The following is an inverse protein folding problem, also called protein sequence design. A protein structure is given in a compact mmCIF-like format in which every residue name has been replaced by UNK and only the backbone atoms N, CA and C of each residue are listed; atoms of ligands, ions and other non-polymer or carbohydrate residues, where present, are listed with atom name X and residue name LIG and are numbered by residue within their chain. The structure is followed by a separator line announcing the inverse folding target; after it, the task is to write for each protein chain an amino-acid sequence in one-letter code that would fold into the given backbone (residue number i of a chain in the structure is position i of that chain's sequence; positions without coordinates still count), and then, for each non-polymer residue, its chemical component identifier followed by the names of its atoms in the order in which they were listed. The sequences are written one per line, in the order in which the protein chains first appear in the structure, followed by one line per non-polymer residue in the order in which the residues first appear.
data_IF_707576951673
#
_entry.id   IF_707576951673
#
_cell.length_a   1.000
_cell.length_b   1.000
_cell.length_c   1.000
_cell.angle_alpha   90.00
_cell.angle_beta   90.00
_cell.angle_gamma   90.00
#
_symmetry.space_group_name_H-M   'P 1'
#
loop_
_entity.id
_entity.type
_entity.pdbx_description
1 polymer ?
#
# COMPACT_ATOMS: atom_id res chain seq x y z
N UNK A 1 -26.59 40.09 -26.70
CA UNK A 1 -27.06 39.09 -25.19
C UNK A 1 -27.25 37.65 -26.08
N UNK A 2 -27.64 37.08 -27.35
CA UNK A 2 -27.76 35.49 -27.41
C UNK A 2 -26.53 35.17 -27.83
N UNK A 3 -25.58 35.95 -27.97
CA UNK A 3 -23.89 35.31 -27.74
C UNK A 3 -23.59 34.90 -26.91
N UNK A 4 -24.01 36.37 -25.39
CA UNK A 4 -23.35 35.73 -23.74
C UNK A 4 -24.04 35.27 -23.34
N UNK A 5 -25.40 34.93 -23.73
CA UNK A 5 -26.28 33.46 -23.46
C UNK A 5 -25.41 31.73 -23.70
N UNK A 6 -25.04 32.17 -24.99
CA UNK A 6 -24.04 31.03 -25.12
C UNK A 6 -23.17 30.47 -25.09
N UNK A 7 -22.45 31.31 -24.66
CA UNK A 7 -20.97 31.54 -24.11
C UNK A 7 -21.17 31.45 -22.40
N UNK A 8 -22.10 31.65 -21.87
CA UNK A 8 -22.63 31.41 -20.42
C UNK A 8 -22.59 30.02 -20.41
N UNK A 9 -23.48 29.31 -21.37
CA UNK A 9 -24.21 28.04 -21.15
C UNK A 9 -23.53 26.92 -21.47
N UNK A 10 -22.46 27.26 -22.33
CA UNK A 10 -21.19 26.73 -23.04
C UNK A 10 -20.08 26.47 -22.11
N UNK A 11 -19.53 27.23 -21.11
CA UNK A 11 -19.16 27.50 -19.71
C UNK A 11 -19.65 26.65 -18.89
N UNK A 12 -20.91 26.30 -18.69
CA UNK A 12 -21.41 26.25 -17.18
C UNK A 12 -21.76 24.19 -17.88
N UNK A 13 -21.76 23.74 -19.10
CA UNK A 13 -21.68 22.66 -19.59
C UNK A 13 -20.58 22.44 -19.33
N UNK A 14 -19.42 22.65 -19.53
CA UNK A 14 -18.14 22.23 -19.70
C UNK A 14 -17.32 21.71 -18.43
N UNK A 15 -17.40 22.89 -17.18
CA UNK A 15 -17.68 22.24 -15.90
C UNK A 15 -18.06 21.39 -15.30
N UNK A 16 -19.51 20.93 -15.72
CA UNK A 16 -19.83 19.61 -15.43
C UNK A 16 -19.22 18.46 -15.70
N UNK A 17 -18.56 18.39 -16.79
CA UNK A 17 -18.16 17.16 -17.20
C UNK A 17 -16.12 16.64 -17.06
N UNK A 18 -16.07 17.92 -16.02
CA UNK A 18 -14.17 18.21 -15.29
C UNK A 18 -14.41 17.20 -14.36
N UNK A 19 -15.14 16.21 -13.66
CA UNK A 19 -15.13 15.21 -13.22
C UNK A 19 -14.59 13.89 -13.51
N UNK A 20 -14.66 13.73 -14.63
CA UNK A 20 -14.47 12.31 -15.18
C UNK A 20 -13.06 12.48 -15.32
N UNK A 21 -12.10 12.50 -14.43
CA UNK A 21 -10.67 12.18 -14.54
C UNK A 21 -10.74 10.86 -13.71
N UNK A 22 -10.28 10.27 -14.27
CA UNK A 22 -10.20 8.46 -13.92
C UNK A 22 -8.54 8.97 -13.33
N UNK A 23 -8.01 9.36 -12.45
CA UNK A 23 -7.11 9.15 -12.07
C UNK A 23 -6.42 7.86 -11.93
N UNK A 24 -5.02 8.24 -12.58
CA UNK A 24 -4.08 7.31 -12.34
C UNK A 24 -3.60 6.99 -10.93
N UNK A 25 -3.89 5.83 -10.50
CA UNK A 25 -3.57 5.68 -8.98
C UNK A 25 -2.17 5.16 -9.07
N UNK A 26 -1.81 6.23 -8.31
CA UNK A 26 -0.26 6.34 -7.93
C UNK A 26 -0.20 5.22 -6.93
N UNK A 27 0.38 4.49 -7.37
CA UNK A 27 1.17 3.75 -6.33
C UNK A 27 2.28 4.19 -5.48
N UNK A 28 2.81 5.40 -5.17
CA UNK A 28 3.49 6.44 -4.22
C UNK A 28 2.62 6.72 -2.85
N UNK A 29 2.17 5.97 -2.63
CA UNK A 29 1.66 5.77 -1.30
C UNK A 29 2.53 5.77 -0.37
N UNK A 30 3.00 7.20 0.22
CA UNK A 30 4.56 7.21 0.72
C UNK A 30 4.14 6.59 2.30
N UNK A 31 4.77 5.19 2.57
CA UNK A 31 4.42 4.37 3.70
C UNK A 31 5.77 4.65 4.85
N UNK A 32 5.35 6.65 5.28
CA UNK A 32 6.26 7.07 5.66
C UNK A 32 6.51 6.86 7.16
N UNK A 33 5.05 6.43 7.59
CA UNK A 33 5.01 6.95 8.76
C UNK A 33 5.41 4.94 9.43
N UNK A 34 5.08 4.10 8.92
CA UNK A 34 5.76 2.90 9.14
C UNK A 34 7.00 2.72 8.87
N UNK A 35 7.75 2.95 7.50
CA UNK A 35 8.79 2.60 7.39
C UNK A 35 9.74 3.77 8.28
N UNK A 36 9.94 4.46 9.06
CA UNK A 36 10.72 4.68 10.51
C UNK A 36 10.43 4.24 11.13
N UNK A 37 9.06 3.66 11.69
CA UNK A 37 8.95 3.20 13.27
C UNK A 37 9.78 2.40 13.67
N UNK A 38 10.28 2.73 14.95
CA UNK A 38 10.92 1.81 15.76
C UNK A 38 10.19 0.48 16.72
N UNK A 39 10.83 -0.20 16.92
CA UNK A 39 10.34 -0.90 18.00
C UNK A 39 10.31 -0.53 19.62
N UNK A 40 9.44 -0.52 20.24
CA UNK A 40 9.15 0.47 21.37
C UNK A 40 9.66 -0.74 22.67
N UNK A 41 10.39 -0.72 23.60
CA UNK A 41 10.81 -1.39 24.66
C UNK A 41 8.93 -2.48 25.62
N UNK A 42 9.34 -3.36 25.78
CA UNK A 42 8.05 -3.68 26.50
C UNK A 42 8.04 -2.42 27.59
N UNK A 43 6.63 -2.76 27.88
CA UNK A 43 5.66 -1.85 29.21
C UNK A 43 6.28 -2.72 30.56
N UNK A 44 6.99 -2.02 31.43
CA UNK A 44 7.30 -2.45 32.76
C UNK A 44 5.71 -2.13 33.52
N UNK A 45 5.88 -3.46 34.22
CA UNK A 45 4.67 -3.27 35.57
C UNK A 45 5.38 -2.54 36.89
N UNK A 46 4.49 -1.34 37.29
CA UNK A 46 4.93 -0.74 38.42
C UNK A 46 4.83 -1.50 39.75
N UNK A 47 5.78 -1.63 40.77
CA UNK A 47 5.53 -2.74 42.11
C UNK A 47 4.27 -2.74 42.43
N UNK A 48 4.19 -4.19 43.01
CA UNK A 48 2.71 -4.57 43.45
C UNK A 48 1.62 -4.57 42.24
N UNK A 49 2.42 -4.23 41.19
CA UNK A 49 1.23 -5.30 39.89
C UNK A 49 1.66 -6.25 39.22
N UNK A 50 1.39 -7.00 39.02
CA UNK A 50 1.55 -8.23 37.85
C UNK A 50 2.13 -7.18 36.35
N UNK A 51 2.95 -8.54 35.85
CA UNK A 51 3.21 -7.74 34.73
C UNK A 51 2.63 -8.40 33.64
N UNK A 52 2.02 -8.14 32.42
CA UNK A 52 1.08 -8.31 31.10
C UNK A 52 1.63 -9.78 30.84
N UNK A 53 0.82 -10.97 30.81
CA UNK A 53 1.51 -11.91 30.22
C UNK A 53 1.75 -12.02 28.52
N UNK A 54 2.70 -11.92 27.82
CA UNK A 54 3.08 -12.04 26.95
C UNK A 54 3.58 -13.57 26.36
N UNK A 55 3.21 -14.45 26.90
CA UNK A 55 3.36 -15.85 26.36
C UNK A 55 3.27 -16.18 25.43
N UNK A 56 2.13 -15.45 24.42
CA UNK A 56 1.26 -15.90 23.43
C UNK A 56 1.45 -14.22 22.68
N UNK A 57 2.48 -13.73 22.90
CA UNK A 57 3.21 -12.76 21.61
C UNK A 57 3.80 -13.23 20.56
N UNK A 58 2.88 -12.64 19.58
CA UNK A 58 3.70 -12.49 18.33
C UNK A 58 4.79 -12.17 18.09
N UNK A 59 6.47 -12.60 17.81
CA UNK A 59 7.51 -12.22 18.29
C UNK A 59 8.15 -11.64 16.66
N UNK A 60 8.06 -10.45 16.54
CA UNK A 60 8.25 -10.25 14.97
C UNK A 60 9.64 -10.46 14.52
N UNK A 61 10.01 -11.13 13.47
CA UNK A 61 11.85 -11.64 13.19
C UNK A 61 12.31 -10.76 12.97
N UNK A 62 13.85 -10.65 13.13
CA UNK A 62 14.54 -9.93 12.91
C UNK A 62 14.88 -9.05 11.23
N UNK A 63 14.36 -8.08 10.92
CA UNK A 63 15.03 -8.12 9.21
C UNK A 63 16.14 -8.26 9.06
N UNK A 64 16.73 -8.98 8.29
CA UNK A 64 18.30 -8.55 7.63
C UNK A 64 18.69 -7.97 6.26
N UNK A 65 17.43 -7.49 5.91
CA UNK A 65 17.04 -6.97 4.88
C UNK A 65 16.17 -6.03 4.61
N UNK A 66 16.73 -4.90 4.11
CA UNK A 66 16.40 -3.48 4.06
C UNK A 66 15.07 -3.81 2.89
N UNK A 67 13.83 -2.89 3.03
CA UNK A 67 12.98 -3.13 2.80
C UNK A 67 12.95 -2.53 1.05
N UNK A 68 12.78 -3.51 -0.12
CA UNK A 68 12.80 -3.08 -1.22
C UNK A 68 11.94 -1.89 -1.95
N UNK A 69 12.57 -0.97 -2.71
CA UNK A 69 12.17 0.15 -2.95
C UNK A 69 11.34 -0.56 -4.31
N UNK A 70 9.77 0.01 -4.27
CA UNK A 70 9.07 -0.43 -5.55
C UNK A 70 9.26 0.84 -6.81
N UNK A 71 9.16 -0.43 -8.00
CA UNK A 71 9.58 0.07 -9.57
C UNK A 71 8.23 0.78 -9.63
N UNK A 72 8.51 2.11 -10.88
CA UNK A 72 7.45 3.29 -11.18
C UNK A 72 6.26 2.43 -11.81
N UNK A 73 6.32 1.17 -12.55
CA UNK A 73 5.00 0.52 -13.17
C UNK A 73 4.89 -0.50 -12.72
N UNK A 74 4.88 -0.67 -11.48
CA UNK A 74 4.52 -2.44 -10.42
C UNK A 74 3.25 -1.95 -9.91
N UNK A 75 2.71 -2.93 -10.20
CA UNK A 75 1.15 -3.24 -9.37
C UNK A 75 1.10 -2.51 -8.21
N UNK A 76 0.47 -1.55 -7.92
CA UNK A 76 -0.51 -1.85 -5.83
C UNK A 76 -0.68 -3.01 -5.45
N UNK A 77 0.20 -3.19 -4.21
CA UNK A 77 -0.50 -4.16 -3.44
C UNK A 77 -1.86 -4.10 -2.77
N UNK A 78 -2.63 -2.68 -2.46
CA UNK A 78 -4.29 -2.40 -2.83
C UNK A 78 -5.21 -2.33 -3.64
N UNK A 79 -4.56 -2.52 -4.77
CA UNK A 79 -4.97 -2.60 -6.46
C UNK A 79 -5.83 -4.02 -6.16
N UNK A 80 -6.76 -4.57 -6.22
CA UNK A 80 -6.99 -6.11 -6.82
C UNK A 80 -6.30 -6.67 -7.82
N UNK A 81 -6.08 -7.65 -8.16
CA UNK A 81 -5.73 -7.99 -9.40
C UNK A 81 -7.26 -8.18 -9.91
N UNK A 82 -7.26 -8.48 -12.08
CA UNK A 82 -8.00 -8.02 -12.37
C UNK A 82 -8.50 -9.39 -12.43
N UNK A 83 -9.81 -9.93 -12.42
CA UNK A 83 -10.51 -11.48 -12.31
C UNK A 83 -10.49 -11.97 -13.97
N UNK A 84 -10.15 -10.85 -15.01
CA UNK A 84 -10.27 -11.89 -16.07
C UNK A 84 -8.72 -12.75 -15.93
N UNK A 85 -8.65 -13.79 -16.55
CA UNK A 85 -7.41 -14.27 -17.06
C UNK A 85 -6.66 -13.63 -18.09
N UNK A 86 -5.54 -13.41 -17.50
CA UNK A 86 -4.73 -13.15 -18.17
C UNK A 86 -3.88 -13.96 -19.51
N UNK A 87 -4.39 -13.74 -20.63
CA UNK A 87 -4.26 -14.16 -21.87
C UNK A 87 -2.36 -14.24 -22.08
N UNK A 88 -1.65 -13.65 -20.90
CA UNK A 88 -0.23 -13.59 -20.89
C UNK A 88 -0.15 -14.23 -19.43
N UNK A 89 1.07 -15.40 -20.16
CA UNK A 89 1.85 -15.89 -18.90
C UNK A 89 1.78 -15.56 -17.53
N UNK A 90 1.67 -16.14 -16.72
CA UNK A 90 1.47 -15.61 -15.05
C UNK A 90 2.85 -14.87 -14.71
N UNK A 91 3.63 -13.61 -14.65
CA UNK A 91 4.65 -13.03 -14.55
C UNK A 91 4.96 -14.41 -13.50
N UNK A 92 5.98 -14.63 -13.10
CA UNK A 92 6.16 -15.71 -12.22
C UNK A 92 5.96 -15.17 -10.72
N UNK A 93 5.44 -15.19 -10.08
CA UNK A 93 5.22 -15.43 -8.54
C UNK A 93 6.88 -15.93 -7.85
N UNK A 94 7.63 -14.91 -8.50
CA UNK A 94 8.46 -15.25 -7.82
C UNK A 94 8.76 -16.29 -6.77
N UNK A 95 9.10 -17.73 -7.08
CA UNK A 95 9.25 -18.94 -6.34
C UNK A 95 10.22 -18.40 -5.38
N UNK A 96 9.52 -18.83 -3.42
CA UNK A 96 10.46 -18.13 -2.67
C UNK A 96 11.88 -18.38 -2.43
N UNK A 97 12.83 -17.71 -2.52
CA UNK A 97 14.55 -18.41 -2.79
C UNK A 97 14.67 -19.62 -2.37
N UNK A 98 15.16 -20.62 -2.73
CA UNK A 98 14.95 -22.23 -2.21
C UNK A 98 15.83 -22.40 -1.05
N UNK A 99 16.27 -20.93 -0.13
CA UNK A 99 17.21 -21.17 0.64
C UNK A 99 16.78 -21.23 2.10
N UNK A 100 15.24 -21.18 2.06
CA UNK A 100 14.31 -20.64 3.52
C UNK A 100 14.22 -22.48 4.15
N UNK A 101 14.67 -23.37 3.39
CA UNK A 101 14.55 -24.92 3.77
C UNK A 101 15.62 -25.77 4.25
N UNK A 102 16.86 -25.00 5.37
CA UNK A 102 17.60 -26.21 6.07
C UNK A 102 17.32 -25.55 7.17
N UNK A 103 16.74 -26.30 7.99
CA UNK A 103 16.89 -26.26 9.72
C UNK A 103 18.01 -27.26 9.85
N UNK A 104 19.30 -26.31 10.64
CA UNK A 104 20.10 -26.90 11.36
C UNK A 104 20.03 -26.82 13.09
#
# INVERSE_FOLDING_TARGET
MRIAVVLVTALLATSLLSGCKSGKVSCRQSNKDYVGAKEMPPLKAPPGLESPDTRNSLKVPDLNTPERTRGRDEACLDTPPPFTTPTGKPADAAKPPADAAKPK
#
